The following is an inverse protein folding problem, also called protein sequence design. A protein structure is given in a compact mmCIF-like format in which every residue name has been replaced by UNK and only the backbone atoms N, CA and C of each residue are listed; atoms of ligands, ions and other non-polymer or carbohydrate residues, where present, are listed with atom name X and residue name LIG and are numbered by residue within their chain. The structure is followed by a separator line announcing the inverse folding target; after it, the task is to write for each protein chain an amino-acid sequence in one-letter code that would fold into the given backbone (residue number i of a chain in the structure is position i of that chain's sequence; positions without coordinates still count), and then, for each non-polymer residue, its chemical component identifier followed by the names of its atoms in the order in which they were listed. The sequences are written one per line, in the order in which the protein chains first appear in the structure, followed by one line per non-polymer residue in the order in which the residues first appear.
data_IF_829059683817
#
_entry.id   IF_829059683817
#
_cell.length_a   1.000
_cell.length_b   1.000
_cell.length_c   1.000
_cell.angle_alpha   90.00
_cell.angle_beta   90.00
_cell.angle_gamma   90.00
#
_symmetry.space_group_name_H-M   'P 1'
#
loop_
_entity.id
_entity.type
_entity.pdbx_description
1 polymer ?
#
# COMPACT_ATOMS: atom_id res chain seq x y z
N UNK A 1 -2.58 -1.31 -11.45
CA UNK A 1 -3.35 -0.49 -10.95
C UNK A 1 -3.60 0.30 -9.02
N UNK A 2 -3.98 1.49 -9.22
CA UNK A 2 -3.60 2.39 -8.02
C UNK A 2 -4.45 1.68 -7.10
N UNK A 3 -4.14 1.71 -5.61
CA UNK A 3 -4.93 1.43 -4.72
C UNK A 3 -4.70 2.31 -3.06
N UNK A 4 -5.66 2.82 -2.70
CA UNK A 4 -5.30 3.02 -1.22
C UNK A 4 -5.75 2.37 -0.42
N UNK A 5 -4.88 3.01 0.43
CA UNK A 5 -4.83 1.42 2.00
C UNK A 5 -4.48 2.49 3.06
N UNK A 6 -4.68 2.48 4.17
CA UNK A 6 -4.62 2.87 5.47
C UNK A 6 -3.09 2.60 5.87
N UNK A 7 -2.72 3.29 6.88
CA UNK A 7 -1.51 3.00 6.96
C UNK A 7 -1.90 1.73 8.37
N UNK A 8 -3.05 1.74 9.22
CA UNK A 8 -3.48 0.75 10.20
C UNK A 8 -3.12 -0.58 9.29
N UNK A 9 -4.08 -0.90 8.31
CA UNK A 9 -4.42 -2.02 7.57
C UNK A 9 -3.03 -2.02 6.60
N UNK A 10 -2.40 -1.31 6.19
CA UNK A 10 -0.85 -1.49 6.05
C UNK A 10 -0.05 -2.99 6.45
N UNK A 11 0.02 -1.99 7.76
CA UNK A 11 0.75 -2.97 8.95
C UNK A 11 0.00 -4.12 9.43
N UNK A 12 -1.23 -4.30 9.72
CA UNK A 12 -2.00 -5.55 9.43
C UNK A 12 -2.32 -6.70 8.29
N UNK A 13 -1.40 -5.92 7.28
CA UNK A 13 -1.43 -6.88 5.80
C UNK A 13 -0.08 -7.07 4.65
N UNK A 14 1.09 -6.49 5.38
CA UNK A 14 2.34 -6.10 4.63
C UNK A 14 2.45 -7.07 3.77
N UNK A 15 2.99 -8.69 4.25
CA UNK A 15 2.88 -9.53 3.59
C UNK A 15 2.18 -9.61 2.41
N UNK A 16 0.97 -9.69 2.33
CA UNK A 16 0.10 -9.44 1.34
C UNK A 16 0.10 -8.58 0.20
N UNK A 17 0.20 -7.56 0.75
CA UNK A 17 0.26 -6.29 0.13
C UNK A 17 2.12 -6.36 -0.93
N UNK A 18 2.76 -6.60 -0.30
CA UNK A 18 4.36 -7.11 -0.38
C UNK A 18 4.09 -7.86 -1.96
N UNK A 19 3.39 -8.79 -1.90
CA UNK A 19 3.09 -10.12 -2.89
C UNK A 19 2.24 -9.20 -4.06
N UNK A 20 1.56 -8.62 -3.96
CA UNK A 20 0.44 -7.78 -5.02
C UNK A 20 1.67 -6.79 -5.50
N UNK A 21 2.61 -6.35 -4.76
CA UNK A 21 3.32 -5.44 -5.61
C UNK A 21 3.95 -5.78 -5.73
N UNK A 22 4.79 -6.96 -5.74
CA UNK A 22 5.82 -7.48 -6.67
C UNK A 22 5.22 -8.28 -7.69
N UNK A 23 3.63 -8.15 -7.94
CA UNK A 23 3.03 -8.56 -9.17
C UNK A 23 2.73 -7.44 -10.15
N UNK A 24 3.09 -6.32 -9.68
CA UNK A 24 3.09 -5.30 -10.79
C UNK A 24 1.88 -3.99 -9.35
N UNK A 25 0.88 -4.58 -8.61
CA UNK A 25 0.38 -3.21 -7.74
C UNK A 25 0.89 -2.23 -6.85
N UNK A 26 -0.19 -1.26 -7.33
CA UNK A 26 0.63 0.10 -6.61
C UNK A 26 -0.46 0.57 -5.47
N UNK A 27 0.10 0.89 -4.12
CA UNK A 27 -0.75 1.25 -3.23
C UNK A 27 -0.35 2.62 -3.13
N UNK A 28 -1.63 3.28 -2.21
CA UNK A 28 -1.36 4.81 -1.88
C UNK A 28 -1.41 4.82 -0.34
N UNK A 29 -0.53 4.91 0.82
CA UNK A 29 -0.95 4.91 2.17
C UNK A 29 -1.34 6.14 2.41
N UNK A 30 -2.35 5.71 3.10
CA UNK A 30 -3.32 7.04 3.66
C UNK A 30 -2.86 6.99 5.69
N UNK A 31 -2.87 8.03 6.25
CA UNK A 31 -2.39 8.44 7.70
C UNK A 31 -3.84 9.70 8.08
N UNK A 32 -4.88 9.07 8.49
CA UNK A 32 -6.15 10.39 8.59
C UNK A 32 -6.66 11.02 7.47
N UNK A 33 -6.71 9.93 6.86
CA UNK A 33 -7.02 10.45 4.82
C UNK A 33 -6.24 11.49 4.37
N UNK A 34 -5.26 11.91 4.68
CA UNK A 34 -3.53 12.31 3.97
C UNK A 34 -3.22 11.41 3.16
N UNK A 35 -2.82 11.54 2.30
CA UNK A 35 -2.00 10.33 1.63
C UNK A 35 -0.02 10.97 1.88
N UNK A 36 0.45 9.16 2.53
CA UNK A 36 2.15 9.83 3.38
C UNK A 36 2.82 8.94 2.57
N UNK A 37 2.17 7.99 2.17
CA UNK A 37 3.69 7.25 0.88
C UNK A 37 2.50 6.58 -0.14
N UNK A 38 3.76 6.32 -0.94
CA UNK A 38 3.13 4.84 -1.83
C UNK A 38 4.60 3.95 -2.18
N UNK A 39 3.67 2.65 -2.27
CA UNK A 39 4.21 1.62 -2.67
C UNK A 39 3.94 1.19 -3.64
N UNK A 40 5.38 0.79 -4.46
CA UNK A 40 5.40 0.32 -5.69
C UNK A 40 6.56 -0.47 -6.03
N UNK A 41 6.63 -1.41 -7.19
CA UNK A 41 7.71 -2.23 -7.51
C UNK A 41 9.19 -1.33 -7.28
N UNK A 42 9.59 -1.99 -7.27
CA UNK A 42 11.27 -1.11 -7.81
C UNK A 42 11.43 -1.19 -9.07
#
# INVERSE_FOLDING_TARGET
MVRTISATQARRSLGRIFREVAKGATYVVTYRGKPIARIGPP
#
